data_IF_527644689118
#
_entry.id   IF_527644689118
#
_cell.length_a   1.000
_cell.length_b   1.000
_cell.length_c   1.000
_cell.angle_alpha   90.00
_cell.angle_beta   90.00
_cell.angle_gamma   90.00
#
_symmetry.space_group_name_H-M   'P 1'
#
loop_
_entity.id
_entity.type
_entity.pdbx_description
1 polymer ?
#
# COMPACT_ATOMS: atom_id res chain seq x y z
N UNK A 1 -4.27 -5.79 18.74
CA UNK A 1 -5.52 -5.42 17.69
C UNK A 1 -5.06 -5.16 16.49
N UNK A 2 -6.43 -5.14 16.17
CA UNK A 2 -6.04 -5.68 14.63
C UNK A 2 -6.75 -4.22 13.47
N UNK A 3 -6.04 -3.36 12.89
CA UNK A 3 -5.85 -2.69 11.90
C UNK A 3 -7.23 -3.04 10.94
N UNK A 4 -7.67 -1.92 10.36
CA UNK A 4 -8.70 -2.40 9.26
C UNK A 4 -8.19 -1.72 8.14
N UNK A 5 -8.40 -2.20 6.98
CA UNK A 5 -8.03 -1.57 5.58
C UNK A 5 -8.97 -1.29 4.79
N UNK A 6 -9.11 0.43 4.12
CA UNK A 6 -9.52 -0.02 3.24
C UNK A 6 -9.05 0.75 2.10
N UNK A 7 -9.38 -0.03 1.20
CA UNK A 7 -9.22 0.86 -0.62
C UNK A 7 -9.54 2.32 -0.81
N UNK A 8 -9.07 3.08 -1.57
CA UNK A 8 -9.44 4.19 -1.89
C UNK A 8 -10.29 3.51 -3.83
N UNK A 9 -11.29 4.37 -3.77
CA UNK A 9 -11.50 3.68 -5.50
C UNK A 9 -10.60 3.89 -6.07
N UNK A 10 -9.97 4.68 -6.47
CA UNK A 10 -8.72 4.79 -6.97
C UNK A 10 -7.87 4.01 -7.17
N UNK A 11 -6.82 3.45 -5.77
CA UNK A 11 -6.44 2.71 -5.71
C UNK A 11 -7.02 1.17 -6.44
N UNK A 12 -8.66 0.75 -5.68
CA UNK A 12 -8.78 -0.46 -5.79
C UNK A 12 -9.11 -0.62 -7.96
N UNK A 13 -9.50 0.51 -8.52
CA UNK A 13 -8.96 0.47 -9.95
C UNK A 13 -7.52 0.41 -10.29
N UNK A 14 -6.82 0.79 -9.62
CA UNK A 14 -5.20 0.56 -10.24
C UNK A 14 -5.10 -0.56 -9.84
N UNK A 15 -5.76 -1.43 -8.82
CA UNK A 15 -5.30 -2.75 -8.23
C UNK A 15 -5.67 -3.58 -9.19
N UNK A 16 -7.07 -3.28 -9.86
CA UNK A 16 -7.56 -4.02 -11.16
C UNK A 16 -7.12 -4.43 -12.37
N UNK A 17 -6.26 -3.62 -12.76
CA UNK A 17 -5.63 -2.85 -13.88
C UNK A 17 -3.69 -3.84 -13.78
N UNK A 18 -3.83 -4.54 -12.52
CA UNK A 18 -2.59 -4.64 -12.66
C UNK A 18 -2.40 -6.23 -12.87
N UNK A 19 -1.35 -6.94 -13.50
CA UNK A 19 -0.77 -8.40 -13.78
C UNK A 19 -1.67 -8.76 -12.17
N UNK A 20 -2.24 -10.17 -12.38
CA UNK A 20 -2.89 -11.12 -11.91
C UNK A 20 -1.92 -11.47 -10.54
N UNK A 21 -0.76 -11.74 -10.86
CA UNK A 21 -0.07 -12.09 -9.90
C UNK A 21 0.54 -11.02 -8.85
N UNK A 22 1.02 -9.99 -9.61
CA UNK A 22 0.86 -9.02 -8.58
C UNK A 22 -0.12 -8.44 -8.15
N UNK A 23 -1.15 -8.38 -8.10
CA UNK A 23 -2.00 -8.12 -7.14
C UNK A 23 -2.10 -8.95 -6.24
N UNK A 24 -2.52 -10.44 -6.61
CA UNK A 24 -2.30 -11.50 -5.21
C UNK A 24 -0.90 -11.25 -4.60
N UNK A 25 0.37 -11.38 -5.04
CA UNK A 25 0.95 -10.77 -3.87
C UNK A 25 1.05 -9.23 -2.92
N UNK A 26 0.10 -8.69 -3.78
CA UNK A 26 -0.60 -7.22 -3.21
C UNK A 26 -1.36 -7.37 -2.09
N UNK A 27 -2.15 -8.74 -2.53
CA UNK A 27 -3.28 -8.82 -1.24
C UNK A 27 -2.70 -9.84 -0.25
N UNK A 28 -1.57 -10.46 -0.46
CA UNK A 28 -1.25 -11.14 0.40
C UNK A 28 -0.55 -10.36 1.47
N UNK A 29 0.56 -9.53 0.56
CA UNK A 29 1.26 -8.81 1.58
C UNK A 29 0.47 -7.59 2.49
N UNK A 30 -0.97 -7.60 2.14
CA UNK A 30 -1.88 -6.46 2.82
C UNK A 30 -2.26 -7.08 4.13
N UNK A 31 -2.39 -8.79 4.25
CA UNK A 31 -3.05 -9.64 5.19
C UNK A 31 -1.35 -9.39 6.33
N UNK A 32 -0.36 -9.33 5.98
CA UNK A 32 0.65 -9.23 7.17
C UNK A 32 0.63 -7.78 7.42
N UNK A 33 0.47 -6.83 6.41
CA UNK A 33 0.59 -5.35 6.96
C UNK A 33 -0.29 -4.93 7.92
N UNK A 34 -2.20 -5.71 7.88
CA UNK A 34 -2.57 -5.68 8.49
C UNK A 34 -2.43 -5.57 9.80
N UNK A 35 -1.98 -6.74 9.95
CA UNK A 35 -1.44 -7.50 11.36
C UNK A 35 0.14 -7.02 11.93
N UNK A 36 0.73 -6.21 11.44
CA UNK A 36 1.71 -5.28 12.30
C UNK A 36 2.40 -4.04 11.17
N UNK A 37 1.04 -3.40 10.79
CA UNK A 37 1.89 -2.26 10.02
C UNK A 37 3.28 -1.40 10.09
N UNK A 38 3.83 -1.23 10.97
CA UNK A 38 4.93 -0.73 10.91
C UNK A 38 5.93 -1.78 11.17
N UNK A 39 6.36 -2.88 10.60
CA UNK A 39 6.98 -3.67 10.34
C UNK A 39 7.52 -3.31 8.54
N UNK A 40 6.24 -3.43 8.17
CA UNK A 40 6.30 -2.99 6.31
C UNK A 40 6.09 -2.13 6.00
N UNK A 41 5.50 -0.70 6.84
CA UNK A 41 5.39 0.18 5.44
C UNK A 41 6.54 1.20 5.95
N UNK A 42 7.21 2.13 5.37
CA UNK A 42 8.01 2.56 5.52
C UNK A 42 7.69 4.25 5.16
N UNK A 43 8.13 4.94 5.61
CA UNK A 43 7.66 6.39 5.48
C UNK A 43 8.08 7.29 4.45
N UNK A 44 7.01 7.67 3.50
CA UNK A 44 7.66 8.66 2.54
C UNK A 44 8.14 9.77 3.02
N UNK A 45 9.10 10.40 1.91
CA UNK A 45 10.18 11.60 2.87
C UNK A 45 9.49 12.78 2.40
N UNK A 46 9.24 13.69 3.62
CA UNK A 46 8.19 15.17 3.45
C UNK A 46 7.54 15.01 3.26
N UNK A 47 6.89 13.44 4.02
CA UNK A 47 5.10 13.25 3.52
C UNK A 47 4.69 12.65 5.06
N UNK A 48 3.29 12.40 5.39
CA UNK A 48 2.92 12.29 6.35
C UNK A 48 2.66 10.72 6.17
N UNK A 49 2.26 10.74 4.61
CA UNK A 49 2.28 8.73 3.90
C UNK A 49 2.70 8.26 4.55
N UNK A 50 2.83 6.73 4.38
CA UNK A 50 3.89 5.99 4.41
C UNK A 50 3.34 4.60 2.88
N UNK A 51 4.41 3.54 2.62
CA UNK A 51 4.35 3.05 1.31
C UNK A 51 4.91 1.68 2.13
N UNK A 52 4.42 1.00 0.76
CA UNK A 52 5.25 -0.41 0.81
C UNK A 52 5.28 -0.81 -0.73
N UNK A 53 6.37 -1.85 -1.06
CA UNK A 53 6.43 -2.00 -2.35
C UNK A 53 6.47 -3.75 -2.56
N UNK A 54 5.30 -3.98 -3.56
CA UNK A 54 5.14 -4.98 -4.13
C UNK A 54 6.00 -5.24 -6.02
N UNK A 55 7.19 -6.17 -5.88
CA UNK A 55 7.64 -5.67 -7.45
C UNK A 55 8.10 -4.27 -7.56
N UNK A 56 7.55 -3.63 -8.73
CA UNK A 56 7.53 -2.60 -9.25
C UNK A 56 6.92 -1.77 -8.89
N UNK A 57 5.95 -2.18 -8.05
CA UNK A 57 4.57 -1.15 -7.69
C UNK A 57 4.93 -1.06 -6.29
N UNK A 58 4.31 0.12 -5.86
CA UNK A 58 4.21 0.99 -4.53
C UNK A 58 3.05 1.30 -4.36
N UNK A 59 2.59 0.80 -3.16
CA UNK A 59 1.22 1.19 -2.71
C UNK A 59 1.30 2.37 -1.59
N UNK A 60 0.52 3.47 -2.20
CA UNK A 60 0.93 4.78 -0.35
C UNK A 60 -0.58 4.47 0.24
N UNK A 61 0.01 4.68 1.78
CA UNK A 61 -0.65 4.22 2.70
C UNK A 61 -1.27 5.61 3.10
N UNK A 62 -2.28 6.06 3.72
CA UNK A 62 -2.54 6.74 5.06
C UNK A 62 -2.68 5.72 5.94
N UNK A 63 -1.77 6.22 7.36
CA UNK A 63 -1.98 5.79 8.70
C UNK A 63 -2.85 6.28 9.45
N UNK A 64 -3.95 6.29 9.60
CA UNK A 64 -5.31 6.71 10.68
C UNK A 64 -5.39 6.28 12.33
N UNK A 65 -3.89 6.57 12.86
CA UNK A 65 -3.62 5.53 14.18
C UNK A 65 -4.85 5.49 14.90
N UNK A 66 -5.48 6.90 15.32
CA UNK A 66 -6.23 7.15 16.61
C UNK A 66 -7.57 6.14 16.07
N UNK A 67 -7.68 5.76 14.97
CA UNK A 67 -8.63 4.88 14.34
C UNK A 67 -8.19 2.94 14.14
N UNK A 68 -7.13 3.13 13.87
CA UNK A 68 -7.00 1.98 13.20
C UNK A 68 -7.22 1.39 11.99
N UNK A 69 -7.08 2.52 11.26
CA UNK A 69 -7.22 2.22 9.90
C UNK A 69 -6.04 2.65 9.00
N UNK A 70 -5.70 1.87 7.95
CA UNK A 70 -4.67 2.04 7.10
C UNK A 70 -5.52 1.69 5.93
N UNK A 71 -5.26 3.21 5.36
CA UNK A 71 -6.24 3.92 4.18
C UNK A 71 -5.14 4.02 2.72
N UNK A 72 -5.40 2.52 1.76
CA UNK A 72 -4.31 2.50 0.50
C UNK A 72 -5.22 3.15 -0.22
N UNK A 73 -4.36 4.53 -0.69
CA UNK A 73 -4.93 5.58 -1.52
C UNK A 73 -4.46 5.32 -2.58
N UNK A 74 -3.43 4.88 -3.07
CA UNK A 74 -2.74 4.90 -4.24
C UNK A 74 -1.95 3.66 -4.66
N UNK A 75 -1.81 3.20 -5.90
CA UNK A 75 -0.97 2.09 -6.58
C UNK A 75 -0.19 2.88 -7.32
N UNK A 76 0.60 2.91 -7.23
CA UNK A 76 2.06 3.24 -8.74
C UNK A 76 3.37 2.09 -9.28
N UNK A 77 3.44 2.46 -10.32
CA UNK A 77 4.38 1.49 -10.80
C UNK A 77 5.60 2.70 -10.85
N UNK A 78 6.94 1.65 -9.96
CA UNK A 78 7.64 2.62 -10.09
C UNK A 78 8.50 3.28 -11.39
N UNK A 79 8.80 4.02 -11.47
CA UNK A 79 9.23 4.97 -12.84
C UNK A 79 10.45 4.28 -12.97
N UNK A 80 11.06 4.23 -13.98
CA UNK A 80 12.45 3.98 -14.63
C UNK A 80 12.97 5.26 -14.23
N UNK A 81 14.04 5.02 -13.51
CA UNK A 81 14.82 6.22 -13.76
C UNK A 81 16.01 6.39 -14.90
N UNK A 82 16.13 6.73 -14.66
CA UNK A 82 16.82 6.93 -15.23
C UNK A 82 17.46 7.49 -15.68
N UNK A 83 17.38 7.76 -16.01
CA UNK A 83 17.79 7.44 -15.92
C UNK A 83 18.21 7.48 -16.24
#
# INVERSE_FOLDING_TARGET
MTWTVIWSKRAEKQLDGLPKEITIRILNKTDEIEAEPFQYLERLSNSPLYKFRVGNYRVIVDVINDKLILHFVLVKKRSRVYN
#
